data_IF_885105214437
#
_entry.id   IF_885105214437
#
_cell.length_a   1.000
_cell.length_b   1.000
_cell.length_c   1.000
_cell.angle_alpha   90.00
_cell.angle_beta   90.00
_cell.angle_gamma   90.00
#
_symmetry.space_group_name_H-M   'P 1'
#
loop_
_entity.id
_entity.type
_entity.pdbx_description
1 polymer ?
#
# COMPACT_ATOMS: atom_id res chain seq x y z
N UNK A 1 5.20 -19.56 -35.00
CA UNK A 1 5.03 -17.74 -35.19
C UNK A 1 5.81 -17.32 -33.84
N UNK A 2 5.91 -15.74 -34.95
CA UNK A 2 7.02 -15.26 -34.36
C UNK A 2 6.41 -13.84 -33.51
N UNK A 3 6.53 -13.60 -32.92
CA UNK A 3 5.44 -11.82 -32.09
C UNK A 3 7.15 -11.17 -31.72
N UNK A 4 6.64 -9.80 -32.02
CA UNK A 4 7.54 -9.11 -32.21
C UNK A 4 6.78 -7.79 -30.91
N UNK A 5 7.32 -7.54 -30.21
CA UNK A 5 7.21 -6.32 -28.89
C UNK A 5 7.29 -4.60 -30.30
N UNK A 6 6.25 -3.97 -30.05
CA UNK A 6 6.06 -2.60 -30.50
C UNK A 6 5.57 -1.66 -29.40
N UNK A 7 6.87 -1.24 -29.36
CA UNK A 7 7.14 -0.08 -28.13
C UNK A 7 6.74 1.64 -28.85
N UNK A 8 5.56 2.22 -28.66
CA UNK A 8 5.30 3.29 -28.86
C UNK A 8 5.36 3.98 -27.61
N UNK A 9 6.36 5.27 -27.36
CA UNK A 9 7.15 6.37 -26.31
C UNK A 9 6.11 7.14 -26.37
N UNK A 10 5.43 7.18 -24.87
CA UNK A 10 4.79 9.15 -24.80
C UNK A 10 6.45 9.48 -23.71
N UNK A 11 7.06 10.85 -25.13
CA UNK A 11 8.15 11.86 -24.82
C UNK A 11 8.03 11.96 -23.16
N UNK A 12 7.01 12.47 -23.04
CA UNK A 12 6.89 13.45 -21.26
C UNK A 12 6.11 12.60 -20.25
N UNK A 13 5.44 11.76 -20.85
CA UNK A 13 4.32 11.28 -19.52
C UNK A 13 4.20 10.07 -19.02
N UNK A 14 6.00 9.19 -18.43
CA UNK A 14 5.71 8.11 -18.05
C UNK A 14 6.61 8.25 -16.66
N UNK A 15 6.20 6.53 -15.93
CA UNK A 15 6.75 6.65 -14.90
C UNK A 15 8.14 5.68 -15.04
N UNK A 16 9.26 5.70 -14.30
CA UNK A 16 10.50 5.08 -14.00
C UNK A 16 10.39 4.28 -13.18
N UNK A 17 10.38 2.95 -13.55
CA UNK A 17 10.58 2.37 -12.38
C UNK A 17 11.47 1.14 -12.64
N UNK A 18 11.90 0.53 -11.06
CA UNK A 18 13.41 -0.41 -11.01
C UNK A 18 12.66 -1.34 -11.60
N UNK A 19 13.39 -2.18 -12.57
CA UNK A 19 13.02 -3.63 -13.16
C UNK A 19 13.42 -4.37 -12.18
N UNK A 20 13.77 -4.50 -10.82
CA UNK A 20 14.54 -5.15 -9.54
C UNK A 20 13.18 -5.43 -9.09
N UNK A 21 12.10 -4.45 -8.78
CA UNK A 21 10.71 -5.00 -8.23
C UNK A 21 10.11 -5.14 -8.93
N UNK A 22 9.78 -5.17 -10.50
CA UNK A 22 8.98 -5.50 -11.50
C UNK A 22 8.93 -7.36 -11.82
N UNK A 23 10.44 -7.38 -11.39
CA UNK A 23 10.95 -8.96 -11.37
C UNK A 23 11.20 -9.26 -9.93
N UNK A 24 10.34 -9.03 -8.85
CA UNK A 24 10.54 -9.34 -7.89
C UNK A 24 9.57 -10.76 -7.64
N UNK A 25 10.25 -11.98 -7.64
CA UNK A 25 9.05 -13.39 -7.76
C UNK A 25 7.84 -13.43 -6.65
N UNK A 26 8.43 -12.18 -5.38
CA UNK A 26 7.32 -12.35 -4.49
C UNK A 26 6.05 -11.44 -4.42
N UNK A 27 6.38 -10.98 -5.28
CA UNK A 27 4.85 -9.59 -5.74
C UNK A 27 4.42 -10.25 -6.50
N UNK A 28 3.13 -10.34 -6.48
CA UNK A 28 2.20 -10.57 -7.16
C UNK A 28 1.85 -9.44 -8.34
N UNK A 29 1.50 -10.05 -9.77
CA UNK A 29 0.97 -8.51 -10.55
C UNK A 29 -0.16 -7.19 -10.19
N UNK A 30 -0.79 -7.61 -9.26
CA UNK A 30 -1.80 -6.54 -8.52
C UNK A 30 -0.85 -5.60 -7.86
N UNK A 31 0.17 -6.50 -6.66
CA UNK A 31 1.39 -5.59 -6.55
C UNK A 31 2.32 -4.73 -6.88
N UNK A 32 2.48 -5.32 -8.36
CA UNK A 32 3.22 -4.44 -9.31
C UNK A 32 2.56 -3.64 -9.66
N UNK A 33 0.94 -4.01 -10.23
CA UNK A 33 0.25 -2.64 -10.81
C UNK A 33 0.34 -1.90 -9.98
N UNK A 34 -0.49 -1.69 -8.68
CA UNK A 34 -0.71 -0.87 -7.58
C UNK A 34 0.23 0.25 -6.80
N UNK A 35 2.23 -0.38 -6.88
CA UNK A 35 2.90 0.24 -6.83
C UNK A 35 3.23 1.19 -8.02
N UNK A 36 3.24 0.55 -8.94
CA UNK A 36 3.66 1.26 -10.49
C UNK A 36 2.68 2.27 -10.73
N UNK A 37 1.18 2.76 -10.71
CA UNK A 37 -0.08 3.51 -10.35
C UNK A 37 0.56 4.74 -9.59
N UNK A 38 1.13 3.97 -7.85
CA UNK A 38 1.08 5.17 -7.28
C UNK A 38 2.44 6.11 -7.66
N UNK A 39 3.47 5.15 -8.16
CA UNK A 39 4.42 6.11 -8.47
C UNK A 39 4.10 6.82 -9.56
N UNK A 40 2.96 6.65 -10.50
CA UNK A 40 2.84 7.87 -11.63
C UNK A 40 1.95 9.23 -10.86
N UNK A 41 1.49 8.97 -9.51
CA UNK A 41 0.80 10.07 -9.20
C UNK A 41 1.90 10.97 -8.87
N UNK A 42 1.40 12.25 -8.71
CA UNK A 42 2.31 13.66 -8.30
C UNK A 42 2.88 13.22 -6.81
N UNK A 43 4.06 14.34 -6.46
CA UNK A 43 4.56 13.77 -5.28
C UNK A 43 3.87 14.52 -3.78
N UNK A 44 2.73 15.27 -4.35
CA UNK A 44 1.53 15.90 -3.38
C UNK A 44 0.54 14.80 -2.67
N UNK A 45 0.57 13.72 -3.97
CA UNK A 45 -0.40 13.09 -3.47
C UNK A 45 -0.39 12.48 -1.96
N UNK A 46 -1.69 11.83 -1.38
CA UNK A 46 -1.92 10.66 -0.39
C UNK A 46 -3.06 9.69 -0.76
N UNK A 47 -2.62 8.56 -0.48
CA UNK A 47 -2.81 7.35 -0.67
C UNK A 47 -3.89 7.15 0.17
N UNK A 48 -4.90 7.07 -0.37
CA UNK A 48 -6.28 6.93 0.32
C UNK A 48 -6.64 5.57 -0.90
N UNK A 49 -6.90 4.65 -0.10
CA UNK A 49 -7.65 3.19 -0.70
C UNK A 49 -8.60 2.71 -1.69
N UNK A 50 -9.24 4.10 -1.05
CA UNK A 50 -10.99 4.50 -1.31
C UNK A 50 -10.74 4.71 -2.96
N UNK A 51 -10.15 6.05 -2.87
CA UNK A 51 -9.59 6.72 -3.75
C UNK A 51 -9.25 5.79 -4.94
N UNK A 52 -8.08 4.79 -4.63
CA UNK A 52 -7.57 4.43 -5.64
C UNK A 52 -8.35 2.88 -5.94
N UNK A 53 -9.70 2.43 -5.63
CA UNK A 53 -10.83 1.73 -6.44
C UNK A 53 -10.99 2.89 -7.12
N UNK A 54 -11.24 4.11 -7.23
CA UNK A 54 -12.39 4.72 -8.28
C UNK A 54 -11.11 4.95 -9.82
N UNK A 55 -10.31 4.60 -9.23
CA UNK A 55 -9.09 4.50 -11.03
C UNK A 55 -8.85 3.37 -10.85
N UNK A 56 -9.64 2.17 -10.99
CA UNK A 56 -9.59 0.92 -11.03
C UNK A 56 -10.60 0.04 -11.06
N UNK A 57 -10.37 -0.77 -11.71
CA UNK A 57 -11.74 -1.90 -11.67
C UNK A 57 -11.28 -3.44 -10.36
N UNK A 58 -10.16 -2.83 -9.91
CA UNK A 58 -9.89 -3.69 -8.58
C UNK A 58 -10.87 -3.02 -7.33
N UNK A 59 -11.26 -3.88 -6.66
CA UNK A 59 -12.05 -3.70 -5.38
C UNK A 59 -11.65 -3.03 -4.35
N UNK A 60 -11.67 -2.71 -3.38
CA UNK A 60 -10.76 -2.42 -2.45
C UNK A 60 -9.84 -3.62 -1.17
N UNK A 61 -11.23 -5.14 -0.92
CA UNK A 61 -10.09 -5.89 -0.70
C UNK A 61 -8.67 -5.82 -1.13
N UNK A 62 -8.73 -5.90 -2.94
CA UNK A 62 -7.77 -6.25 -3.80
C UNK A 62 -6.54 -5.44 -3.11
N UNK A 63 -7.35 -4.18 -3.27
CA UNK A 63 -5.95 -3.13 -3.49
C UNK A 63 -5.70 -3.24 -1.93
N UNK A 64 -6.12 -3.04 -0.72
CA UNK A 64 -5.49 -3.56 0.63
C UNK A 64 -4.61 -4.79 0.23
N UNK A 65 -4.63 -5.92 -0.22
CA UNK A 65 -4.37 -7.21 0.02
C UNK A 65 -2.66 -6.76 -1.08
N UNK A 66 -3.19 -6.00 -1.74
CA UNK A 66 -1.70 -5.77 -2.41
C UNK A 66 -0.72 -4.70 -2.21
N UNK A 67 -1.56 -3.84 -1.35
CA UNK A 67 -0.91 -3.10 -0.59
C UNK A 67 0.22 -3.54 0.92
N UNK A 68 -0.68 -4.56 1.92
CA UNK A 68 -0.13 -5.67 2.45
C UNK A 68 0.79 -6.64 2.09
N UNK A 69 0.56 -6.69 1.07
CA UNK A 69 2.13 -7.43 0.41
C UNK A 69 3.19 -6.90 -0.07
N UNK A 70 2.89 -5.53 -0.48
CA UNK A 70 4.31 -4.32 -0.41
C UNK A 70 4.54 -4.20 0.68
N UNK A 71 4.47 -3.66 2.05
CA UNK A 71 4.69 -4.19 3.02
C UNK A 71 5.64 -5.08 3.46
N UNK A 72 5.09 -6.16 3.12
CA UNK A 72 5.66 -7.16 3.57
C UNK A 72 7.01 -7.62 2.81
N UNK A 73 6.95 -6.91 2.23
CA UNK A 73 8.12 -7.40 1.14
C UNK A 73 8.95 -6.23 0.88
N UNK A 74 8.68 -5.25 1.77
CA UNK A 74 9.27 -3.84 2.08
C UNK A 74 10.03 -2.63 1.03
N UNK A 75 8.65 -2.69 0.32
CA UNK A 75 8.01 -1.69 -0.99
C UNK A 75 7.50 -0.88 -0.40
N UNK A 76 6.75 -0.72 0.99
CA UNK A 76 5.25 0.30 1.09
C UNK A 76 5.18 0.23 2.86
N UNK A 77 5.27 1.38 2.84
CA UNK A 77 5.51 1.63 4.58
C UNK A 77 4.05 2.36 5.22
N UNK A 78 3.30 2.10 6.40
CA UNK A 78 2.79 2.64 6.96
C UNK A 78 3.25 3.09 8.23
N UNK A 79 3.20 4.58 8.37
CA UNK A 79 4.28 5.15 9.91
C UNK A 79 3.46 6.26 10.47
N UNK A 80 2.60 5.71 11.99
CA UNK A 80 1.99 6.73 12.66
C UNK A 80 3.02 8.09 13.13
N UNK A 81 2.36 8.97 12.94
CA UNK A 81 2.62 10.41 12.90
C UNK A 81 2.82 10.55 14.46
N UNK A 82 3.18 11.09 15.46
CA UNK A 82 2.69 11.60 16.61
C UNK A 82 2.98 13.56 16.32
N UNK A 83 2.25 13.90 17.20
CA UNK A 83 2.65 15.41 17.51
C UNK A 83 3.49 16.03 18.54
N UNK A 84 4.65 16.90 18.66
CA UNK A 84 5.51 17.40 20.01
C UNK A 84 4.77 17.18 21.34
N UNK A 85 3.25 16.82 21.68
CA UNK A 85 2.71 16.13 22.87
C UNK A 85 2.85 14.98 22.89
N UNK A 86 3.32 14.06 21.93
CA UNK A 86 2.79 12.40 21.57
C UNK A 86 1.32 12.02 21.39
N UNK A 87 0.47 12.70 20.64
CA UNK A 87 -0.87 12.82 20.53
C UNK A 87 -0.70 11.99 19.31
N UNK A 88 -1.61 11.73 18.80
CA UNK A 88 -2.14 10.88 17.57
C UNK A 88 -2.37 12.18 16.50
N UNK A 89 -1.38 12.21 15.66
CA UNK A 89 -1.51 13.21 14.20
C UNK A 89 -1.93 12.55 13.19
N UNK A 90 -1.30 11.86 12.14
CA UNK A 90 -1.53 10.87 11.28
C UNK A 90 -1.06 9.60 10.45
N UNK A 91 -1.46 9.32 9.66
CA UNK A 91 -0.91 8.01 9.35
C UNK A 91 -0.04 8.55 7.71
N UNK A 92 1.29 8.43 7.84
CA UNK A 92 1.94 8.71 6.34
C UNK A 92 2.12 7.18 5.80
N UNK A 93 1.77 7.27 4.40
CA UNK A 93 1.96 5.90 3.89
C UNK A 93 2.86 6.49 2.54
N UNK A 94 4.13 5.36 2.87
CA UNK A 94 5.18 5.62 1.74
C UNK A 94 5.33 4.42 1.16
N UNK A 95 5.73 4.92 -0.35
CA UNK A 95 6.14 3.47 -1.15
C UNK A 95 7.33 4.03 -1.89
N UNK A 96 8.00 2.23 -2.30
CA UNK A 96 9.34 2.48 -3.21
C UNK A 96 9.57 1.64 -4.10
N UNK A 97 10.04 1.62 -5.26
CA UNK A 97 10.35 0.53 -5.75
C UNK A 97 12.03 0.19 -5.85
N UNK A 98 12.49 0.77 -4.22
CA UNK A 98 13.84 -0.12 -3.89
C UNK A 98 13.42 -0.85 -2.48
N UNK A 99 14.07 -1.64 -1.91
CA UNK A 99 13.39 -2.54 -0.36
C UNK A 99 14.17 -1.40 0.40
N UNK A 100 12.83 -0.50 1.43
CA UNK A 100 13.18 0.18 2.34
C UNK A 100 13.85 -0.56 3.66
N UNK A 101 15.29 -0.87 3.58
CA UNK A 101 16.12 -1.73 4.76
C UNK A 101 15.65 -0.62 5.85
N UNK A 102 15.19 -1.61 6.85
CA UNK A 102 15.15 -1.32 8.23
C UNK A 102 13.48 -1.66 8.64
N UNK A 103 12.48 -2.26 7.66
CA UNK A 103 11.00 -1.99 8.14
C UNK A 103 11.12 -4.04 8.52
N UNK A 104 11.52 -4.45 9.89
CA UNK A 104 11.01 -5.08 10.72
C UNK A 104 10.08 -5.31 10.50
N UNK A 105 9.45 -6.38 9.60
CA UNK A 105 8.38 -7.19 9.95
C UNK A 105 8.38 -8.58 10.96
N UNK A 106 7.92 -8.52 11.99
CA UNK A 106 8.11 -9.76 12.47
C UNK A 106 6.52 -10.31 11.80
N UNK A 107 6.44 -11.08 11.93
CA UNK A 107 5.05 -12.10 11.14
C UNK A 107 3.94 -11.60 11.91
N UNK A 108 3.39 -10.36 11.51
CA UNK A 108 2.06 -10.37 12.29
C UNK A 108 1.24 -11.35 11.22
N UNK A 109 1.49 -12.73 12.03
CA UNK A 109 0.35 -14.11 11.47
C UNK A 109 -0.62 -13.71 12.07
N UNK A 110 -1.77 -13.29 11.14
CA UNK A 110 -3.37 -12.90 11.89
C UNK A 110 -3.20 -13.71 13.33
N UNK A 111 -2.86 -12.73 14.21
CA UNK A 111 -3.67 -13.01 15.88
C UNK A 111 -5.01 -12.14 15.15
N UNK A 112 -6.40 -13.56 15.71
CA UNK A 112 -7.16 -13.28 15.57
C UNK A 112 -7.93 -12.38 16.50
N UNK A 113 -8.55 -11.11 15.73
CA UNK A 113 -9.12 -10.15 16.11
C UNK A 113 -10.39 -10.66 16.45
N UNK A 114 -10.30 -10.66 17.43
CA UNK A 114 -11.90 -11.20 17.98
C UNK A 114 -12.14 -10.07 18.55
N UNK A 115 -13.33 -9.80 17.41
CA UNK A 115 -14.35 -8.71 17.92
C UNK A 115 -14.83 -9.01 19.10
N UNK A 116 -13.95 -7.34 20.06
CA UNK A 116 -14.70 -6.89 21.32
C UNK A 116 -15.86 -6.76 21.57
N UNK A 117 -16.77 -7.85 21.74
CA UNK A 117 -18.45 -7.30 22.16
C UNK A 117 -18.35 -5.93 22.71
N UNK A 118 -19.01 -5.25 21.85
CA UNK A 118 -19.21 -3.87 22.90
C UNK A 118 -19.83 -4.41 24.34
N UNK A 119 -18.97 -3.86 25.49
CA UNK A 119 -19.30 -4.18 26.91
C UNK A 119 -20.59 -2.87 27.28
N UNK A 120 -21.87 -3.69 27.42
CA UNK A 120 -22.90 -2.79 27.92
C UNK A 120 -22.75 -1.85 28.50
N UNK A 121 -22.67 -0.80 28.19
CA UNK A 121 -22.72 0.74 29.64
C UNK A 121 -24.07 0.50 30.44
N UNK A 122 -24.12 -0.25 31.62
CA UNK A 122 -24.99 -0.04 32.72
C UNK A 122 -25.35 0.97 33.10
N UNK A 123 -25.98 1.70 32.30
CA UNK A 123 -27.11 2.90 32.89
C UNK A 123 -27.46 2.52 34.86
N UNK A 124 -27.41 2.49 35.78
CA UNK A 124 -28.31 2.74 36.45
C UNK A 124 -27.78 3.76 37.89
N UNK A 125 -28.66 4.27 38.36
CA UNK A 125 -28.97 5.65 38.90
C UNK A 125 -29.11 7.00 38.44
N UNK A 126 -30.42 7.50 38.52
CA UNK A 126 -31.46 7.58 40.02
C UNK A 126 -32.69 6.77 40.23
#
# INVERSE_FOLDING_TARGET
MSQSIRRKRSGDNFTIISNDFLRDENLSLKAKGLLSYIMSLPDDWKIYFEELTEHSTDGERSTRSAWKELETQGYARTTKILDEKKNFKEWVKEVSDFKIADCGFADVQFADVQNVELLKTNNTKD
#
